data_IF_032798459016
#
_entry.id   IF_032798459016
#
_cell.length_a   1.000
_cell.length_b   1.000
_cell.length_c   1.000
_cell.angle_alpha   90.00
_cell.angle_beta   90.00
_cell.angle_gamma   90.00
#
_symmetry.space_group_name_H-M   'P 1'
#
loop_
_entity.id
_entity.type
_entity.pdbx_description
1 polymer ?
#
# COMPACT_ATOMS: atom_id res chain seq x y z
N UNK A 1 -13.44 -18.57 7.93
CA UNK A 1 -12.48 -17.21 8.27
C UNK A 1 -11.06 -17.92 8.16
N UNK A 2 -10.79 -17.09 6.73
CA UNK A 2 -9.23 -17.78 6.58
C UNK A 2 -8.45 -17.37 7.29
N UNK A 3 -7.81 -17.89 7.76
CA UNK A 3 -5.77 -17.44 9.10
C UNK A 3 -5.48 -17.34 7.99
N UNK A 4 -5.74 -16.08 8.24
CA UNK A 4 -4.50 -14.75 7.51
C UNK A 4 -3.22 -15.12 8.26
N UNK A 5 -2.46 -15.82 8.10
CA UNK A 5 -1.28 -16.40 7.84
C UNK A 5 -0.59 -15.58 7.07
N UNK A 6 -0.21 -14.42 7.07
CA UNK A 6 1.44 -14.20 7.05
C UNK A 6 1.47 -13.12 6.93
N UNK A 7 2.76 -12.09 7.70
CA UNK A 7 3.36 -10.93 7.63
C UNK A 7 4.12 -10.65 6.42
N UNK A 8 3.59 -10.26 5.29
CA UNK A 8 4.02 -10.38 3.78
C UNK A 8 5.04 -9.48 4.60
N UNK A 9 6.47 -10.05 3.81
CA UNK A 9 7.96 -9.38 3.62
C UNK A 9 7.90 -8.45 2.80
N UNK A 10 8.69 -7.22 2.91
CA UNK A 10 8.77 -6.41 1.86
C UNK A 10 8.66 -6.40 0.52
N UNK A 11 9.57 -8.04 0.28
CA UNK A 11 10.17 -8.62 -1.04
C UNK A 11 9.12 -8.74 -1.26
N UNK A 12 7.91 -9.29 -1.04
CA UNK A 12 6.78 -10.17 -1.62
C UNK A 12 5.93 -9.03 -2.06
N UNK A 13 5.79 -8.26 -0.97
CA UNK A 13 5.19 -6.62 -1.49
C UNK A 13 5.33 -6.45 -2.95
N UNK A 14 6.82 -5.88 -3.11
CA UNK A 14 7.51 -5.36 -4.09
C UNK A 14 8.11 -5.96 -5.39
N UNK A 15 7.69 -7.65 -5.41
CA UNK A 15 7.54 -8.60 -6.15
C UNK A 15 7.32 -8.46 -7.69
N UNK A 16 7.76 -8.04 -8.48
CA UNK A 16 6.81 -7.56 -9.81
C UNK A 16 5.64 -8.82 -10.34
N UNK A 17 4.50 -8.16 -10.48
CA UNK A 17 3.45 -9.37 -11.00
C UNK A 17 4.23 -9.38 -12.65
N UNK A 18 4.31 -10.97 -12.75
CA UNK A 18 4.54 -11.48 -13.69
C UNK A 18 3.37 -10.91 -14.91
N UNK A 19 2.42 -9.96 -15.29
CA UNK A 19 1.27 -9.74 -15.56
C UNK A 19 1.88 -8.43 -16.40
N UNK A 20 2.83 -7.57 -15.17
CA UNK A 20 3.03 -6.02 -15.67
C UNK A 20 4.28 -6.22 -16.40
N UNK A 21 4.57 -5.37 -17.85
CA UNK A 21 5.29 -4.67 -18.38
C UNK A 21 6.26 -4.08 -17.40
N UNK A 22 7.76 -4.49 -17.09
CA UNK A 22 9.07 -3.96 -16.38
C UNK A 22 9.37 -2.79 -16.69
N UNK A 23 8.28 -1.40 -16.13
CA UNK A 23 9.01 -0.11 -16.80
C UNK A 23 10.06 0.32 -15.06
N UNK A 24 10.81 0.74 -15.43
CA UNK A 24 11.61 1.10 -14.04
C UNK A 24 11.41 1.91 -13.66
N UNK A 25 10.99 3.51 -14.39
CA UNK A 25 10.11 3.82 -13.65
C UNK A 25 8.95 3.24 -12.51
N UNK A 26 8.26 2.82 -13.11
CA UNK A 26 6.97 2.41 -11.94
C UNK A 26 7.54 1.16 -10.88
N UNK A 27 8.83 0.61 -11.10
CA UNK A 27 8.86 -0.39 -9.80
C UNK A 27 10.01 0.82 -9.22
N UNK A 28 10.45 1.46 -9.45
CA UNK A 28 11.51 2.48 -8.14
C UNK A 28 10.70 3.23 -7.67
N UNK A 29 9.27 3.64 -7.99
CA UNK A 29 8.06 4.56 -7.82
C UNK A 29 7.72 3.37 -6.61
N UNK A 30 7.01 2.50 -6.92
CA UNK A 30 6.41 1.12 -6.16
C UNK A 30 6.92 1.11 -5.18
N UNK A 31 8.39 0.55 -4.87
CA UNK A 31 9.50 0.49 -4.29
C UNK A 31 9.60 1.35 -2.90
N UNK A 32 9.55 2.92 -3.50
CA UNK A 32 9.45 3.80 -2.59
C UNK A 32 8.02 4.07 -1.80
N UNK A 33 7.30 3.53 -2.61
CA UNK A 33 5.40 3.95 -2.14
C UNK A 33 5.45 2.87 -1.26
N UNK A 34 5.80 1.70 -1.10
CA UNK A 34 5.80 0.86 -0.14
C UNK A 34 6.06 0.68 1.04
N UNK A 35 7.91 1.27 0.86
CA UNK A 35 8.69 1.49 2.06
C UNK A 35 7.81 2.88 2.98
N UNK A 36 7.12 4.38 2.19
CA UNK A 36 6.66 4.91 3.23
C UNK A 36 5.17 4.39 3.50
N UNK A 37 4.63 3.62 3.15
CA UNK A 37 3.38 3.16 3.64
C UNK A 37 3.47 2.09 4.82
N UNK A 38 4.60 1.54 4.75
CA UNK A 38 4.89 0.88 5.78
C UNK A 38 5.46 0.89 7.25
N UNK A 39 5.97 2.50 6.84
CA UNK A 39 6.78 3.68 7.90
C UNK A 39 5.42 4.24 8.81
N UNK A 40 4.59 4.72 7.72
CA UNK A 40 3.35 5.82 8.20
C UNK A 40 2.51 4.82 8.59
N UNK A 41 2.22 3.25 8.53
CA UNK A 41 0.97 2.09 9.17
C UNK A 41 1.71 1.88 10.25
N UNK A 42 3.01 2.30 11.28
CA UNK A 42 3.47 1.94 12.30
C UNK A 42 3.18 3.13 13.18
N UNK A 43 2.85 4.38 12.55
CA UNK A 43 1.98 5.61 13.42
C UNK A 43 0.87 5.73 12.88
N UNK A 44 -0.42 5.77 13.13
CA UNK A 44 -1.81 5.57 12.66
C UNK A 44 -2.05 7.18 12.57
N UNK A 45 -1.21 7.89 13.52
CA UNK A 45 -1.68 9.13 13.34
C UNK A 45 -0.78 10.36 12.17
N UNK A 46 -0.37 9.35 11.13
CA UNK A 46 0.28 9.85 9.98
C UNK A 46 -0.69 9.47 8.89
N UNK A 47 -1.48 8.67 9.42
CA UNK A 47 -2.47 8.09 7.76
C UNK A 47 -3.99 8.76 8.08
N UNK A 48 -4.42 9.44 6.93
CA UNK A 48 -5.51 10.14 6.69
C UNK A 48 -7.08 9.01 7.38
N UNK A 49 -8.11 9.18 8.43
CA UNK A 49 -8.90 9.04 8.87
C UNK A 49 -9.77 8.07 7.45
N UNK A 50 -10.49 7.24 7.71
CA UNK A 50 -11.61 6.68 6.70
C UNK A 50 -12.31 7.66 6.13
N UNK A 51 -13.21 8.58 7.13
CA UNK A 51 -14.40 9.05 6.97
C UNK A 51 -13.67 10.56 6.58
N UNK A 52 -12.49 10.80 6.40
CA UNK A 52 -11.91 11.85 6.07
C UNK A 52 -11.72 11.57 4.40
N UNK A 53 -11.09 10.57 3.65
CA UNK A 53 -11.06 9.58 2.74
C UNK A 53 -12.39 10.00 2.04
N UNK A 54 -13.68 9.09 2.99
CA UNK A 54 -15.05 9.45 1.88
C UNK A 54 -15.35 10.21 1.56
N UNK A 55 -15.09 11.50 2.73
CA UNK A 55 -15.69 12.62 2.28
C UNK A 55 -14.76 13.22 1.06
N UNK A 56 -13.85 13.36 1.17
CA UNK A 56 -13.37 13.70 -0.31
C UNK A 56 -12.93 13.09 -1.19
N UNK A 57 -13.55 11.66 -1.21
CA UNK A 57 -13.77 11.15 -2.85
C UNK A 57 -15.14 11.23 -2.71
N UNK A 58 -16.40 12.13 -2.07
CA UNK A 58 -18.05 12.06 -2.22
C UNK A 58 -18.26 10.30 -2.12
N UNK A 59 -17.80 9.60 -1.71
CA UNK A 59 -18.50 8.24 -1.17
C UNK A 59 -19.01 8.53 0.15
N UNK A 60 -19.39 9.49 0.70
CA UNK A 60 -20.81 9.58 1.98
C UNK A 60 -21.67 8.89 1.67
N UNK A 61 -22.18 7.58 2.19
CA UNK A 61 -23.32 6.63 2.41
C UNK A 61 -24.26 7.22 3.41
#
# INVERSE_FOLDING_TARGET
MSDLKEKLTLEELVSPSSSAPADEGYEAWKIAKIRTALEESKDRSCVIPLDDVWKRFGFER
#
